data_IF_292654555493
#
_entry.id   IF_292654555493
#
_cell.length_a   1.000
_cell.length_b   1.000
_cell.length_c   1.000
_cell.angle_alpha   90.00
_cell.angle_beta   90.00
_cell.angle_gamma   90.00
#
_symmetry.space_group_name_H-M   'P 1'
#
loop_
_entity.id
_entity.type
_entity.pdbx_description
1 polymer ?
#
# COMPACT_ATOMS: atom_id res chain seq x y z
N UNK A 1 -24.61 -8.02 31.98
CA UNK A 1 -24.66 -7.95 30.55
C UNK A 1 -23.07 -8.28 30.32
N UNK A 2 -23.07 -9.14 29.29
CA UNK A 2 -21.55 -9.40 28.52
C UNK A 2 -21.93 -8.66 27.19
N UNK A 3 -21.20 -7.74 26.57
CA UNK A 3 -21.60 -7.08 25.24
C UNK A 3 -20.65 -8.16 24.72
N UNK A 4 -21.12 -8.85 23.60
CA UNK A 4 -20.56 -9.60 22.33
C UNK A 4 -20.16 -8.59 21.31
N UNK A 5 -18.56 -8.23 21.02
CA UNK A 5 -18.50 -7.42 20.35
C UNK A 5 -18.67 -8.30 18.81
N UNK A 6 -19.49 -8.06 17.71
CA UNK A 6 -19.40 -8.08 16.37
C UNK A 6 -18.23 -8.07 15.70
N UNK A 7 -17.41 -8.87 15.69
CA UNK A 7 -16.09 -8.75 14.64
C UNK A 7 -16.92 -8.91 12.59
N UNK A 8 -16.35 -7.96 12.37
CA UNK A 8 -16.83 -8.18 11.13
C UNK A 8 -15.57 -8.34 9.94
N UNK A 9 -15.98 -9.38 9.49
CA UNK A 9 -15.01 -10.22 8.85
C UNK A 9 -15.28 -9.77 7.70
N UNK A 10 -14.13 -9.04 7.07
CA UNK A 10 -14.41 -7.85 5.73
C UNK A 10 -13.49 -8.97 4.85
N UNK A 11 -14.38 -9.54 3.94
CA UNK A 11 -13.84 -10.79 3.28
C UNK A 11 -12.49 -9.70 2.45
N UNK A 12 -11.28 -10.04 2.90
CA UNK A 12 -10.43 -9.44 1.71
C UNK A 12 -10.38 -10.16 0.17
N UNK A 13 -10.75 -9.54 -0.62
CA UNK A 13 -10.64 -10.15 -1.79
C UNK A 13 -9.17 -10.05 -1.97
N UNK A 14 -8.39 -11.52 -2.71
CA UNK A 14 -7.11 -12.08 -2.40
C UNK A 14 -6.36 -11.03 -3.51
N UNK A 15 -5.71 -10.01 -2.46
CA UNK A 15 -4.44 -8.82 -2.42
C UNK A 15 -3.62 -9.11 -1.16
N UNK A 16 -2.29 -9.30 -1.57
CA UNK A 16 -1.21 -9.94 -0.91
C UNK A 16 -1.08 -8.05 -0.01
N UNK A 17 -2.05 -8.19 0.91
CA UNK A 17 -1.44 -6.68 2.17
C UNK A 17 -0.39 -7.45 2.31
N UNK A 18 0.65 -6.22 2.90
CA UNK A 18 1.81 -5.94 3.30
C UNK A 18 2.33 -5.11 4.03
N UNK A 19 3.15 -5.26 5.02
CA UNK A 19 3.31 -4.03 6.11
C UNK A 19 4.07 -3.42 5.59
N UNK A 20 4.27 -1.91 6.23
CA UNK A 20 5.51 -1.39 5.64
C UNK A 20 6.83 -1.53 5.09
N UNK A 21 7.61 -2.48 6.03
CA UNK A 21 8.71 -2.73 5.92
C UNK A 21 8.47 -4.13 4.52
N UNK A 22 7.75 -4.74 4.50
CA UNK A 22 7.84 -5.74 3.23
C UNK A 22 7.54 -4.95 1.64
N UNK A 23 6.64 -3.78 1.96
CA UNK A 23 6.63 -2.87 0.82
C UNK A 23 8.17 -1.98 0.38
N UNK A 24 8.52 -1.51 1.61
CA UNK A 24 10.15 -1.19 1.46
C UNK A 24 10.80 -1.97 1.16
N UNK A 25 10.82 -3.32 0.93
CA UNK A 25 12.16 -4.35 0.49
C UNK A 25 11.37 -4.55 -0.78
N UNK A 26 10.10 -4.67 -0.82
CA UNK A 26 9.75 -4.75 -2.60
C UNK A 26 10.58 -3.58 -2.98
N UNK A 27 9.90 -2.63 -2.83
CA UNK A 27 10.47 -1.04 -3.74
C UNK A 27 11.81 -0.78 -3.55
N UNK A 28 13.14 -0.84 -2.43
CA UNK A 28 13.94 -0.71 -2.19
C UNK A 28 15.23 -1.62 -1.93
N UNK A 29 14.80 -3.24 -2.16
CA UNK A 29 15.56 -4.13 -2.10
C UNK A 29 16.22 -4.09 -0.60
N UNK A 30 18.05 -4.02 -0.54
CA UNK A 30 18.43 -4.49 0.26
C UNK A 30 19.01 -3.08 1.23
N UNK A 31 18.41 -1.88 -0.07
CA UNK A 31 18.63 -0.22 0.92
C UNK A 31 18.26 -0.68 2.00
N UNK A 32 17.06 -1.08 2.09
CA UNK A 32 16.32 -0.78 3.35
C UNK A 32 16.68 -1.99 4.83
N UNK A 33 17.43 -2.52 4.56
CA UNK A 33 18.51 -3.91 5.18
C UNK A 33 19.68 -3.08 5.89
N UNK A 34 19.59 -3.28 7.49
CA UNK A 34 20.81 -3.08 8.32
C UNK A 34 21.89 -4.15 7.65
N UNK A 35 23.13 -4.03 8.92
CA UNK A 35 23.95 -5.21 8.25
C UNK A 35 24.04 -6.40 8.74
N UNK A 36 23.01 -6.96 9.15
CA UNK A 36 22.46 -8.42 9.99
C UNK A 36 21.09 -8.44 8.88
N UNK A 37 20.66 -8.05 8.10
CA UNK A 37 19.74 -7.92 6.99
C UNK A 37 18.12 -8.20 7.43
N UNK A 38 17.92 -7.00 8.72
CA UNK A 38 16.67 -6.63 9.15
C UNK A 38 16.15 -5.24 8.65
N UNK A 39 15.09 -5.41 8.52
CA UNK A 39 14.73 -4.05 8.29
C UNK A 39 14.68 -3.02 9.03
N UNK A 40 15.71 -1.58 8.60
CA UNK A 40 16.25 -0.70 8.83
C UNK A 40 15.62 0.47 9.11
N UNK A 41 14.60 0.47 9.53
CA UNK A 41 13.47 1.34 10.31
C UNK A 41 13.92 2.69 10.05
N UNK A 42 15.61 3.14 10.03
CA UNK A 42 15.79 4.73 9.97
C UNK A 42 16.43 4.72 9.04
N UNK A 43 16.66 4.00 7.55
CA UNK A 43 17.49 3.94 6.23
C UNK A 43 16.52 4.98 5.95
N UNK A 44 16.79 6.23 4.94
CA UNK A 44 16.51 6.77 4.13
C UNK A 44 15.40 6.27 3.27
N UNK A 45 15.69 5.19 2.24
CA UNK A 45 14.94 3.93 1.80
C UNK A 45 13.54 3.99 2.52
N UNK A 46 13.89 3.36 3.64
CA UNK A 46 12.73 2.83 4.86
C UNK A 46 11.89 3.95 4.98
N UNK A 47 12.02 5.31 5.03
CA UNK A 47 11.50 6.45 5.34
C UNK A 47 10.26 7.16 4.48
N UNK A 48 11.32 6.71 2.90
CA UNK A 48 10.89 7.20 1.82
C UNK A 48 9.64 6.25 1.64
N UNK A 49 9.76 5.05 2.05
CA UNK A 49 8.57 4.12 1.78
C UNK A 49 7.49 4.45 2.63
N UNK A 50 7.41 4.87 3.77
CA UNK A 50 6.72 4.62 4.65
C UNK A 50 5.90 6.09 4.09
N UNK A 51 6.70 7.42 4.09
CA UNK A 51 5.98 8.54 3.49
C UNK A 51 5.21 8.42 2.21
N UNK A 52 5.72 7.66 1.09
CA UNK A 52 4.67 7.12 0.33
C UNK A 52 3.50 6.18 0.35
N UNK A 53 3.61 5.53 1.08
CA UNK A 53 2.29 4.99 1.87
C UNK A 53 1.46 5.33 2.70
N UNK A 54 1.98 6.22 3.26
CA UNK A 54 0.91 7.33 4.38
C UNK A 54 0.06 8.03 3.38
N UNK A 55 0.79 8.65 2.57
CA UNK A 55 0.16 9.43 1.12
C UNK A 55 -0.98 8.68 0.51
N UNK A 56 -0.38 7.47 0.20
CA UNK A 56 -1.54 6.62 -0.34
C UNK A 56 -2.62 6.14 0.67
N UNK A 57 -2.90 6.28 1.69
CA UNK A 57 -3.44 6.00 3.07
C UNK A 57 -4.55 6.79 2.99
N UNK A 58 -3.77 8.57 3.38
CA UNK A 58 -4.26 9.54 2.99
C UNK A 58 -5.21 10.23 2.18
N UNK A 59 -5.02 9.46 0.71
CA UNK A 59 -5.70 9.58 -0.85
C UNK A 59 -6.35 8.56 -1.27
N UNK A 60 -6.28 7.48 -0.87
CA UNK A 60 -7.27 6.36 -1.42
C UNK A 60 -8.34 5.82 -0.38
N UNK A 61 -9.53 5.43 -0.86
CA UNK A 61 -10.43 4.79 -0.13
C UNK A 61 -10.09 3.66 0.63
N UNK A 62 -11.28 4.01 1.66
CA UNK A 62 -11.28 2.54 2.60
C UNK A 62 -10.98 1.22 1.81
N UNK A 63 -10.41 0.26 2.67
CA UNK A 63 -10.14 -1.02 1.94
C UNK A 63 -9.05 -1.44 1.48
N UNK A 64 -8.07 -0.56 1.36
CA UNK A 64 -6.80 -0.75 0.35
C UNK A 64 -5.81 -0.59 1.93
N UNK A 65 -6.19 -0.11 2.75
CA UNK A 65 -5.09 0.09 4.28
C UNK A 65 -6.40 -0.60 5.28
N UNK A 66 -5.34 -1.72 6.20
CA UNK A 66 -6.33 -2.32 7.26
C UNK A 66 -4.93 -2.27 8.51
N UNK A 67 -5.30 -1.18 9.52
CA UNK A 67 -4.62 -0.99 10.99
C UNK A 67 -4.93 -2.13 11.85
N UNK A 68 -4.30 -3.39 11.73
CA UNK A 68 -4.41 -4.84 12.51
C UNK A 68 -2.51 -4.85 13.36
N UNK A 69 -2.58 -4.07 14.68
CA UNK A 69 -1.42 -3.63 15.11
C UNK A 69 0.14 -3.47 14.17
N UNK A 70 -0.68 -2.33 13.60
CA UNK A 70 0.12 -1.70 12.68
C UNK A 70 -0.44 -1.72 11.38
N UNK A 71 0.07 -0.85 10.08
CA UNK A 71 -0.60 -0.77 8.82
C UNK A 71 -0.25 -1.54 8.25
N UNK A 72 -1.60 -2.45 7.56
CA UNK A 72 -1.43 -3.53 6.43
C UNK A 72 -1.37 -2.48 4.89
N UNK A 73 -1.00 -2.49 4.04
CA UNK A 73 -1.63 -2.18 2.82
C UNK A 73 -1.37 -2.74 1.58
N UNK A 74 -2.41 -2.77 0.60
CA UNK A 74 -2.79 -3.87 -0.65
C UNK A 74 -1.06 -3.04 -1.09
N UNK A 75 -0.79 -4.33 -1.69
CA UNK A 75 0.22 -3.88 -2.51
C UNK A 75 -0.10 -3.64 -3.86
N UNK A 76 -0.81 -4.27 -4.72
CA UNK A 76 -1.23 -3.64 -6.46
C UNK A 76 -1.85 -2.69 -6.27
N UNK A 77 -2.54 -2.04 -4.91
CA UNK A 77 -3.45 -0.61 -4.76
C UNK A 77 -2.54 0.31 -5.03
N UNK A 78 -1.21 0.04 -4.18
CA UNK A 78 -0.30 0.93 -3.90
C UNK A 78 0.69 1.22 -4.89
N UNK A 79 0.70 0.02 -6.00
CA UNK A 79 1.60 0.14 -7.08
C UNK A 79 1.14 1.05 -8.11
N UNK A 80 -0.36 0.78 -7.92
CA UNK A 80 -1.52 1.63 -8.99
C UNK A 80 -1.22 2.95 -8.64
N UNK A 81 -1.36 3.13 -7.69
CA UNK A 81 -1.42 4.48 -7.32
C UNK A 81 -0.45 5.00 -7.13
N UNK A 82 0.61 4.77 -6.96
CA UNK A 82 1.70 5.49 -7.41
C UNK A 82 2.45 5.61 -8.99
N UNK A 83 1.93 5.11 -9.78
CA UNK A 83 1.71 5.29 -11.13
C UNK A 83 0.59 6.16 -11.12
N UNK A 84 -0.43 5.90 -10.73
CA UNK A 84 -1.68 7.36 -11.16
C UNK A 84 -1.37 8.42 -10.76
N UNK A 85 -1.09 8.67 -9.25
CA UNK A 85 -0.06 9.77 -8.86
C UNK A 85 0.63 10.33 -9.72
N UNK A 86 1.53 9.89 -10.14
CA UNK A 86 2.31 10.45 -11.33
C UNK A 86 2.45 11.00 -12.45
N UNK A 87 1.46 10.24 -12.77
CA UNK A 87 0.64 9.96 -14.41
C UNK A 87 -0.14 11.44 -14.61
N UNK A 88 -0.64 11.35 -13.32
CA UNK A 88 -2.09 12.36 -13.81
C UNK A 88 -1.83 13.91 -12.57
N UNK A 89 -0.56 13.93 -12.18
CA UNK A 89 -0.24 14.79 -11.52
C UNK A 89 -0.73 16.50 -11.95
N UNK A 90 -1.36 16.98 -11.32
CA UNK A 90 -1.56 18.47 -11.81
C UNK A 90 -2.15 18.75 -12.76
N UNK A 91 -3.21 17.18 -13.49
CA UNK A 91 -3.95 17.54 -14.42
C UNK A 91 -5.40 17.73 -13.85
N UNK A 92 -6.26 18.96 -14.79
CA UNK A 92 -7.32 19.52 -14.42
C UNK A 92 -8.35 18.41 -14.13
N UNK A 93 -8.31 17.17 -15.56
CA UNK A 93 -9.28 16.40 -15.31
C UNK A 93 -8.35 14.92 -15.77
N UNK A 94 -7.73 14.53 -14.48
CA UNK A 94 -7.75 13.64 -13.39
C UNK A 94 -8.79 12.38 -13.89
N UNK A 95 -8.59 10.87 -13.78
CA UNK A 95 -9.86 10.03 -13.81
C UNK A 95 -9.37 9.69 -11.86
N UNK A 96 -10.54 9.25 -11.65
CA UNK A 96 -10.35 8.86 -10.10
C UNK A 96 -9.73 7.38 -10.17
N UNK A 97 -8.90 7.28 -9.17
CA UNK A 97 -8.15 6.15 -8.76
C UNK A 97 -9.00 4.91 -8.84
N UNK A 98 -10.13 5.07 -8.18
CA UNK A 98 -10.92 3.44 -8.31
C UNK A 98 -10.49 2.58 -9.65
N UNK A 99 -11.35 3.91 -10.73
CA UNK A 99 -12.00 3.53 -12.17
C UNK A 99 -10.24 3.56 -12.81
N UNK A 100 -9.31 4.16 -12.48
CA UNK A 100 -7.71 3.50 -13.24
C UNK A 100 -7.58 2.07 -12.58
N UNK A 101 -7.52 1.81 -11.65
CA UNK A 101 -7.34 0.24 -10.19
C UNK A 101 -8.03 -0.22 -11.33
N UNK A 102 -9.13 -0.23 -11.41
CA UNK A 102 -10.08 -1.30 -12.02
C UNK A 102 -10.02 -1.79 -12.63
N UNK A 103 -9.70 -0.82 -13.80
CA UNK A 103 -9.00 -1.11 -15.50
C UNK A 103 -7.64 -1.37 -15.67
N UNK A 104 -6.72 -1.28 -14.48
CA UNK A 104 -5.28 -2.01 -14.44
C UNK A 104 -4.86 -2.81 -13.96
N UNK A 105 -6.07 -3.47 -13.02
CA UNK A 105 -5.15 -4.45 -11.88
C UNK A 105 -4.79 -5.85 -12.52
N UNK A 106 -5.04 -6.29 -13.12
CA UNK A 106 -4.96 -7.42 -14.09
C UNK A 106 -3.93 -7.70 -14.65
N UNK A 107 -3.54 -6.44 -15.73
CA UNK A 107 -1.93 -6.23 -16.09
C UNK A 107 -1.09 -5.81 -14.80
N UNK A 108 -1.64 -5.15 -13.90
CA UNK A 108 -1.01 -5.26 -12.33
C UNK A 108 -0.05 -6.43 -11.86
N UNK A 109 -1.39 -6.92 -11.87
CA UNK A 109 -1.46 -8.36 -11.02
C UNK A 109 -0.39 -9.59 -11.76
N UNK A 110 -0.53 -8.84 -13.36
CA UNK A 110 0.45 -10.12 -14.51
C UNK A 110 1.93 -9.60 -14.23
N UNK A 111 2.31 -8.57 -13.46
CA UNK A 111 3.51 -8.00 -13.41
C UNK A 111 4.78 -8.28 -12.41
N UNK A 112 3.66 -8.76 -11.56
CA UNK A 112 4.11 -9.55 -10.21
C UNK A 112 4.47 -10.51 -9.74
#
# INVERSE_FOLDING_TARGET
MTTIGKVKIVEIEDGPFMTDGEIAKYLYKTEVLDEKGNIDKKSNAYLRAQGNIKKFADNTPDGFVIDVDGRLTHLIAFLAWSIWSKKYRGMSRAPKFIDYFTENKNTLTSIL
#
